data_IF_700991624001
#
_entry.id   IF_700991624001
#
_cell.length_a   1.000
_cell.length_b   1.000
_cell.length_c   1.000
_cell.angle_alpha   90.00
_cell.angle_beta   90.00
_cell.angle_gamma   90.00
#
_symmetry.space_group_name_H-M   'P 1'
#
loop_
_entity.id
_entity.type
_entity.pdbx_description
1 polymer ?
#
# COMPACT_ATOMS: atom_id res chain seq x y z
N UNK A 1 -3.26 -10.25 -15.71
CA UNK A 1 -2.14 -9.05 -15.09
C UNK A 1 -2.62 -9.37 -13.59
N UNK A 2 -3.53 -9.70 -12.23
CA UNK A 2 -3.56 -10.12 -11.10
C UNK A 2 -3.42 -11.42 -11.00
N UNK A 3 -4.57 -12.48 -11.85
CA UNK A 3 -4.01 -14.04 -12.04
C UNK A 3 -2.96 -14.04 -12.68
N UNK A 4 -2.28 -13.23 -13.47
CA UNK A 4 -0.97 -13.92 -13.63
C UNK A 4 0.25 -13.95 -12.34
N UNK A 5 0.27 -12.36 -11.47
CA UNK A 5 1.04 -12.14 -10.18
C UNK A 5 1.04 -13.83 -9.54
N UNK A 6 -0.36 -14.19 -9.28
CA UNK A 6 -0.91 -15.22 -8.05
C UNK A 6 -0.62 -16.79 -8.67
N UNK A 7 -0.93 -16.91 -10.73
CA UNK A 7 -0.33 -17.94 -10.69
C UNK A 7 1.00 -18.57 -10.18
N UNK A 8 2.01 -17.41 -11.11
CA UNK A 8 3.33 -17.36 -10.78
C UNK A 8 3.70 -17.53 -9.23
N UNK A 9 2.87 -17.15 -8.00
CA UNK A 9 3.51 -16.54 -6.48
C UNK A 9 4.53 -15.90 -6.75
N UNK A 10 4.92 -14.49 -7.55
CA UNK A 10 5.34 -13.95 -7.16
C UNK A 10 5.59 -13.17 -6.15
N UNK A 11 5.04 -13.26 -5.05
CA UNK A 11 4.75 -12.78 -3.76
C UNK A 11 4.35 -13.37 -2.79
N UNK A 12 5.57 -13.86 -1.04
CA UNK A 12 4.76 -15.05 -0.15
C UNK A 12 3.02 -14.69 -0.27
N UNK A 13 2.50 -13.40 -0.08
CA UNK A 13 1.15 -13.01 0.13
C UNK A 13 0.66 -12.80 -0.30
N UNK A 14 -0.88 -12.38 -0.30
CA UNK A 14 -1.75 -11.87 -1.56
C UNK A 14 -1.96 -10.38 -1.40
N UNK A 15 -1.63 -9.47 -0.50
CA UNK A 15 -1.66 -8.14 0.00
C UNK A 15 -0.33 -7.56 -0.51
N UNK A 16 0.78 -8.20 -1.32
CA UNK A 16 2.11 -7.31 -1.49
C UNK A 16 1.54 -6.39 -3.14
N UNK A 17 1.29 -7.37 -3.92
CA UNK A 17 1.01 -7.13 -5.37
C UNK A 17 -0.38 -5.89 -5.05
N UNK A 18 -1.18 -6.16 -4.74
CA UNK A 18 -2.43 -5.48 -4.39
C UNK A 18 -2.06 -4.02 -3.73
N UNK A 19 -1.17 -4.33 -3.05
CA UNK A 19 -0.79 -2.76 -2.30
C UNK A 19 0.16 -1.69 -3.02
N UNK A 20 0.28 -2.54 -4.38
CA UNK A 20 1.44 -1.86 -5.28
C UNK A 20 0.55 -0.17 -6.11
N UNK A 21 1.01 0.38 -5.98
CA UNK A 21 0.33 1.28 -6.60
C UNK A 21 0.80 1.59 -7.98
N UNK A 22 0.19 1.96 -8.64
CA UNK A 22 0.22 2.00 -10.43
C UNK A 22 1.81 3.35 -10.52
N UNK A 23 2.44 2.72 -11.27
CA UNK A 23 3.12 4.20 -11.90
C UNK A 23 2.59 4.69 -13.09
N UNK A 24 1.46 4.53 -13.94
CA UNK A 24 1.37 4.48 -15.27
C UNK A 24 -0.17 4.56 -14.67
N UNK A 25 -1.26 5.17 -15.96
CA UNK A 25 -2.54 4.72 -15.69
C UNK A 25 -2.75 3.76 -16.14
N UNK A 26 -3.91 3.45 -15.71
CA UNK A 26 -4.44 1.70 -16.05
C UNK A 26 -4.84 1.07 -17.20
N UNK A 27 -5.44 1.82 -17.84
CA UNK A 27 -5.94 1.44 -19.21
C UNK A 27 -4.24 1.19 -20.11
N UNK A 28 -3.45 2.46 -19.78
CA UNK A 28 -2.20 2.18 -20.53
C UNK A 28 -1.61 1.08 -19.78
N UNK A 29 -1.02 0.84 -18.48
CA UNK A 29 -0.48 -0.25 -17.51
C UNK A 29 -1.29 -1.49 -18.45
N UNK A 30 -2.60 -1.95 -18.48
CA UNK A 30 -3.40 -2.56 -19.01
C UNK A 30 -2.84 -3.25 -20.53
N UNK A 31 -3.15 -2.74 -21.12
CA UNK A 31 -2.67 -2.05 -22.68
C UNK A 31 -1.10 -3.13 -22.85
N UNK A 32 -0.27 -2.71 -22.28
CA UNK A 32 1.22 -3.11 -22.20
C UNK A 32 1.23 -4.33 -21.62
N UNK A 33 0.58 -4.75 -20.71
CA UNK A 33 0.51 -5.94 -20.67
C UNK A 33 -0.01 -6.78 -21.13
N UNK A 34 -1.33 -7.09 -21.99
CA UNK A 34 -1.89 -7.39 -23.14
C UNK A 34 -0.66 -7.56 -23.97
N UNK A 35 -0.03 -6.31 -24.35
CA UNK A 35 0.71 -6.28 -25.60
C UNK A 35 2.09 -7.13 -25.20
N UNK A 36 2.36 -7.86 -24.19
CA UNK A 36 3.69 -8.34 -24.03
C UNK A 36 3.22 -10.16 -23.38
N UNK A 37 2.18 -10.18 -23.09
CA UNK A 37 1.84 -11.74 -22.78
C UNK A 37 0.09 -11.79 -22.89
N UNK A 38 -0.64 -11.05 -23.32
CA UNK A 38 -2.17 -11.65 -23.65
C UNK A 38 -2.17 -12.43 -24.64
N UNK A 39 -1.46 -13.23 -25.45
CA UNK A 39 -1.44 -14.23 -26.75
C UNK A 39 -1.04 -15.89 -25.85
N UNK A 40 -0.25 -15.75 -24.54
CA UNK A 40 0.20 -16.58 -23.78
C UNK A 40 -1.03 -17.01 -22.72
N UNK A 41 -1.21 -18.52 -22.63
CA UNK A 41 -1.36 -19.12 -21.15
C UNK A 41 -1.18 -18.62 -19.69
N UNK A 42 -1.69 -18.00 -18.65
CA UNK A 42 -1.22 -17.76 -17.45
C UNK A 42 -0.05 -18.63 -17.51
N UNK A 43 -0.50 -19.83 -16.86
CA UNK A 43 1.36 -21.02 -16.65
C UNK A 43 2.01 -20.86 -17.67
N UNK A 44 2.14 -20.04 -18.79
CA UNK A 44 3.51 -20.06 -19.49
C UNK A 44 4.23 -18.89 -19.71
N UNK A 45 3.78 -17.80 -18.83
CA UNK A 45 3.86 -16.58 -18.75
C UNK A 45 5.62 -16.75 -18.10
N UNK A 46 6.68 -16.24 -18.79
CA UNK A 46 7.59 -16.22 -17.84
C UNK A 46 7.80 -15.20 -16.99
N UNK A 47 8.38 -16.10 -15.86
CA UNK A 47 8.12 -15.09 -14.12
C UNK A 47 9.45 -13.99 -14.15
N UNK A 48 10.02 -14.25 -14.97
CA UNK A 48 11.28 -12.73 -14.49
C UNK A 48 11.00 -12.55 -15.51
N UNK A 49 10.36 -12.11 -16.84
CA UNK A 49 9.59 -10.83 -17.70
C UNK A 49 8.28 -10.78 -16.65
N UNK A 50 7.51 -11.59 -16.15
CA UNK A 50 6.55 -10.60 -15.67
C UNK A 50 6.95 -9.99 -14.42
N UNK A 51 8.25 -10.33 -13.39
CA UNK A 51 8.74 -9.42 -12.41
C UNK A 51 9.15 -8.47 -12.71
N UNK A 52 9.76 -8.47 -13.78
CA UNK A 52 10.33 -6.98 -14.73
C UNK A 52 9.26 -5.97 -14.93
N UNK A 53 8.20 -6.60 -15.44
CA UNK A 53 6.95 -5.89 -15.85
C UNK A 53 6.16 -5.11 -14.90
N UNK A 54 6.53 -6.21 -13.38
CA UNK A 54 5.92 -5.93 -12.10
C UNK A 54 6.65 -4.21 -11.84
N UNK A 55 8.10 -4.50 -11.86
CA UNK A 55 8.87 -3.33 -11.63
C UNK A 55 9.18 -1.93 -12.07
N UNK A 56 8.64 -2.26 -13.62
CA UNK A 56 8.89 -0.96 -14.20
C UNK A 56 6.94 -0.47 -13.82
N UNK A 57 6.10 -1.57 -14.00
CA UNK A 57 4.68 -0.66 -14.24
C UNK A 57 4.13 -0.25 -12.86
N UNK A 58 4.60 -0.79 -11.66
CA UNK A 58 4.15 -0.92 -10.08
C UNK A 58 5.32 0.11 -9.79
N UNK A 59 4.81 0.37 -8.21
CA UNK A 59 6.10 1.44 -7.11
C UNK A 59 5.87 0.42 -6.10
N UNK A 60 6.92 0.29 -5.46
CA UNK A 60 6.52 -0.38 -4.00
C UNK A 60 5.43 -0.39 -3.16
N UNK A 61 5.11 -1.11 -2.40
CA UNK A 61 3.67 -0.78 -1.69
C UNK A 61 4.04 -0.20 -0.36
N UNK A 62 3.09 0.96 -0.41
CA UNK A 62 3.07 1.87 0.30
C UNK A 62 3.85 2.76 0.02
N UNK A 63 4.22 3.68 -1.52
CA UNK A 63 4.68 4.19 -2.41
C UNK A 63 3.79 5.85 -2.29
N UNK A 64 2.95 5.55 -2.01
CA UNK A 64 1.53 6.49 -1.91
C UNK A 64 1.39 7.46 -0.71
N UNK A 65 2.09 6.43 0.22
CA UNK A 65 1.75 6.88 1.67
C UNK A 65 2.88 7.87 2.39
N UNK A 66 2.81 8.85 3.02
CA UNK A 66 3.43 9.80 3.65
C UNK A 66 3.45 9.78 5.00
N UNK A 67 4.00 9.79 5.55
CA UNK A 67 3.99 10.42 7.17
C UNK A 67 2.84 11.78 7.26
N UNK A 68 2.41 11.03 8.56
CA UNK A 68 1.39 12.81 8.39
C UNK A 68 1.52 13.72 10.08
N UNK A 69 1.56 14.36 10.30
CA UNK A 69 1.31 15.19 11.67
C UNK A 69 -0.10 15.44 11.93
N UNK A 70 -0.87 14.58 13.26
CA UNK A 70 -1.56 15.27 13.65
C UNK A 70 -1.47 16.07 14.73
N UNK A 71 -2.26 17.28 13.48
CA UNK A 71 -2.45 18.78 14.16
C UNK A 71 -3.00 18.64 15.69
N UNK A 72 -3.94 18.00 16.15
CA UNK A 72 -5.02 18.03 17.20
C UNK A 72 -4.73 16.92 18.16
N UNK A 73 -3.63 16.26 18.02
CA UNK A 73 -3.22 15.51 18.81
C UNK A 73 -2.47 15.59 20.47
N UNK A 74 -3.27 15.44 21.31
CA UNK A 74 -3.34 15.87 22.56
C UNK A 74 -1.97 14.58 23.37
N UNK A 75 -1.30 14.78 24.32
CA UNK A 75 -0.55 13.91 24.78
C UNK A 75 -1.23 13.43 25.96
N UNK A 76 -2.05 14.39 26.57
CA UNK A 76 -3.09 13.96 27.80
C UNK A 76 -4.17 14.39 27.53
N UNK A 77 -5.06 13.71 26.91
CA UNK A 77 -6.76 13.96 26.20
C UNK A 77 -7.19 13.81 27.57
N UNK A 78 -8.17 15.03 27.75
CA UNK A 78 -9.10 15.06 29.16
C UNK A 78 -9.95 14.19 29.27
N UNK A 79 -10.47 13.03 28.13
CA UNK A 79 -11.31 11.80 27.94
C UNK A 79 -10.17 10.70 28.80
N UNK A 80 -9.09 10.59 28.44
CA UNK A 80 -8.33 9.34 29.22
C UNK A 80 -7.68 9.51 30.30
N UNK A 81 -7.43 11.20 30.69
CA UNK A 81 -7.37 11.71 32.40
C UNK A 81 -8.63 11.39 32.90
N UNK A 82 -9.82 10.40 32.87
CA UNK A 82 -10.89 10.44 33.61
C UNK A 82 -11.01 9.03 33.87
N UNK A 83 -10.02 8.63 33.24
CA UNK A 83 -10.01 7.23 33.41
C UNK A 83 -9.41 6.95 34.96
N UNK A 84 -10.26 6.64 35.71
CA UNK A 84 -9.66 6.25 37.79
C UNK A 84 -8.38 5.68 37.52
N UNK A 85 -8.30 4.13 37.23
CA UNK A 85 -7.67 2.99 37.00
C UNK A 85 -6.32 3.68 36.65
N UNK A 86 -5.19 3.82 37.26
CA UNK A 86 -3.69 4.31 37.20
C UNK A 86 -3.00 3.69 35.80
N UNK A 87 -3.38 2.42 35.82
CA UNK A 87 -2.77 1.33 34.64
C UNK A 87 -3.85 1.66 33.04
N UNK A 88 -4.67 1.38 33.88
CA UNK A 88 -5.56 1.15 32.60
C UNK A 88 -5.65 2.97 32.04
N UNK A 89 -4.87 3.81 32.43
CA UNK A 89 -4.86 5.13 32.26
C UNK A 89 -3.92 5.50 31.07
N UNK A 90 -2.70 4.73 32.15
CA UNK A 90 -1.24 4.55 31.33
C UNK A 90 -1.35 3.95 29.94
N UNK A 91 -2.34 3.01 30.05
CA UNK A 91 -2.02 1.98 28.89
C UNK A 91 -2.60 2.81 27.42
N UNK A 92 -4.38 3.51 28.35
CA UNK A 92 -4.45 4.63 26.95
C UNK A 92 -3.50 5.25 26.74
N UNK A 93 -2.96 6.23 27.40
CA UNK A 93 -1.93 6.95 27.24
C UNK A 93 -0.52 6.66 26.01
N UNK A 94 -0.21 5.41 26.63
CA UNK A 94 0.24 4.23 25.54
C UNK A 94 -0.04 4.24 23.80
N UNK A 95 -1.50 3.92 23.91
CA UNK A 95 -2.77 3.93 22.88
C UNK A 95 -2.56 5.21 22.18
N UNK A 96 -2.64 6.06 22.77
CA UNK A 96 -2.50 7.37 22.21
C UNK A 96 -1.47 7.66 21.18
N UNK A 97 -0.43 7.41 22.15
CA UNK A 97 0.86 8.10 21.56
C UNK A 97 1.28 7.31 20.32
N UNK A 98 1.09 6.13 19.77
CA UNK A 98 1.31 5.36 18.76
C UNK A 98 0.35 5.50 17.52
N UNK A 99 -0.83 6.40 18.01
CA UNK A 99 -1.31 6.81 16.97
C UNK A 99 -0.54 7.88 15.53
N UNK A 100 0.58 8.91 16.62
CA UNK A 100 1.45 9.37 16.07
C UNK A 100 2.30 8.78 15.04
N UNK A 101 2.57 7.45 15.14
CA UNK A 101 3.68 6.48 14.05
C UNK A 101 2.60 5.80 13.86
N UNK A 102 1.05 5.85 13.72
CA UNK A 102 0.65 4.90 12.11
C UNK A 102 0.21 6.01 11.52
N UNK A 103 0.22 7.37 11.95
CA UNK A 103 -0.16 8.73 10.57
C UNK A 103 0.34 8.32 9.52
N UNK A 104 -0.45 8.29 8.35
CA UNK A 104 -0.28 8.51 6.79
C UNK A 104 -1.17 9.28 6.36
N UNK A 105 -0.66 9.91 5.37
CA UNK A 105 -1.33 10.71 4.45
C UNK A 105 -1.34 10.06 2.97
N UNK A 106 -2.57 9.56 2.34
CA UNK A 106 -2.20 9.28 0.55
C UNK A 106 -1.61 10.78 -0.25
N UNK A 107 -0.61 10.57 -0.77
CA UNK A 107 -0.36 11.25 -2.17
C UNK A 107 -1.36 10.66 -3.26
N UNK A 108 -1.61 11.71 -3.91
CA UNK A 108 -2.33 11.52 -5.05
C UNK A 108 -1.11 11.45 -5.87
N UNK A 109 -0.48 10.12 -6.40
CA UNK A 109 0.32 10.25 -7.40
C UNK A 109 -0.59 10.48 -8.86
N UNK A 110 0.18 11.73 -9.33
CA UNK A 110 -0.56 12.99 -10.13
C UNK A 110 -0.58 11.62 -11.58
N UNK A 111 -0.97 11.10 -12.07
CA UNK A 111 -1.20 10.43 -13.47
C UNK A 111 -1.93 11.67 -14.46
N UNK A 112 -1.08 12.00 -15.22
CA UNK A 112 -1.17 13.40 -16.51
C UNK A 112 -2.00 12.45 -16.90
N UNK A 113 -3.73 13.12 -16.43
CA UNK A 113 -4.50 13.13 -17.55
C UNK A 113 -4.10 14.13 -18.84
N UNK A 114 -3.74 13.99 -19.81
CA UNK A 114 -3.85 15.34 -20.55
C UNK A 114 -4.65 14.73 -21.75
#
# INVERSE_FOLDING_TARGET
LLAAVNVHNLYKDSKTFVDMPMKRDPEETLMEFERRFGKLELQNIDRVELQAFIEEYFAPPGAELEECELKEWMEFPPRLMRIQDPALREWALKLNSIWKLLCRKVRILKIWIK
#
